data_IF_586386126085
#
_entry.id   IF_586386126085
#
_cell.length_a   1.000
_cell.length_b   1.000
_cell.length_c   1.000
_cell.angle_alpha   90.00
_cell.angle_beta   90.00
_cell.angle_gamma   90.00
#
_symmetry.space_group_name_H-M   'P 1'
#
loop_
_entity.id
_entity.type
_entity.pdbx_description
1 polymer ?
#
# COMPACT_ATOMS: atom_id res chain seq x y z
N UNK A 1 11.06 -32.97 -2.24
CA UNK A 1 12.29 -32.46 -2.01
C UNK A 1 12.80 -32.08 -3.64
N UNK A 2 12.48 -31.90 -4.34
CA UNK A 2 12.76 -31.08 -5.50
C UNK A 2 12.20 -29.64 -6.10
N UNK A 3 10.88 -29.27 -5.37
CA UNK A 3 9.95 -28.11 -4.95
C UNK A 3 10.91 -27.13 -4.58
N UNK A 4 11.51 -27.63 -3.40
CA UNK A 4 11.98 -26.49 -2.47
C UNK A 4 13.80 -26.20 -2.92
N UNK A 5 14.09 -26.91 -4.09
CA UNK A 5 15.15 -26.53 -4.51
C UNK A 5 15.03 -25.25 -6.24
N UNK A 6 13.88 -25.80 -6.97
CA UNK A 6 13.39 -24.82 -7.42
C UNK A 6 12.45 -24.15 -7.34
N UNK A 7 12.95 -23.27 -6.82
CA UNK A 7 11.72 -22.27 -6.18
C UNK A 7 10.44 -21.85 -7.15
N UNK A 8 9.57 -21.50 -6.63
CA UNK A 8 8.20 -22.02 -6.89
C UNK A 8 8.23 -20.88 -8.23
N UNK A 9 7.87 -21.30 -9.58
CA UNK A 9 8.14 -20.54 -10.87
C UNK A 9 7.30 -19.82 -10.99
N UNK A 10 7.71 -18.38 -10.76
CA UNK A 10 6.66 -17.12 -10.71
C UNK A 10 5.75 -17.50 -11.48
N UNK A 11 4.39 -17.27 -10.99
CA UNK A 11 3.13 -16.69 -11.63
C UNK A 11 3.10 -16.07 -12.92
N UNK A 12 2.44 -16.08 -14.27
CA UNK A 12 1.80 -14.87 -14.98
C UNK A 12 1.92 -13.90 -14.58
N UNK A 13 1.10 -13.43 -13.33
CA UNK A 13 0.23 -12.69 -12.09
C UNK A 13 1.62 -11.63 -11.28
N UNK A 14 2.58 -12.36 -10.81
CA UNK A 14 3.69 -12.45 -10.18
C UNK A 14 4.93 -11.89 -11.26
N UNK A 15 5.07 -11.98 -12.14
CA UNK A 15 6.02 -11.39 -13.46
C UNK A 15 4.99 -9.86 -13.65
N UNK A 16 3.99 -9.57 -13.60
CA UNK A 16 3.41 -8.61 -13.87
C UNK A 16 3.59 -7.62 -13.01
N UNK A 17 3.22 -8.16 -11.45
CA UNK A 17 2.90 -7.43 -10.79
C UNK A 17 4.69 -6.67 -9.70
N UNK A 18 6.08 -7.43 -10.39
CA UNK A 18 7.07 -6.97 -10.46
C UNK A 18 7.30 -5.89 -11.77
N UNK A 19 7.06 -6.41 -12.46
CA UNK A 19 7.53 -5.06 -13.65
C UNK A 19 7.24 -4.15 -13.31
N UNK A 20 5.50 -3.96 -13.01
CA UNK A 20 4.79 -2.72 -12.34
C UNK A 20 5.54 -2.08 -11.18
N UNK A 21 6.34 -3.09 -10.11
CA UNK A 21 7.19 -2.56 -9.13
C UNK A 21 8.25 -2.16 -9.61
N UNK A 22 8.82 -2.73 -10.68
CA UNK A 22 10.12 -1.87 -11.42
C UNK A 22 10.33 -0.72 -11.86
N UNK A 23 9.05 -0.34 -12.67
CA UNK A 23 8.77 0.84 -13.14
C UNK A 23 8.29 1.45 -12.11
N UNK A 24 7.76 1.66 -11.11
CA UNK A 24 7.38 2.49 -10.15
C UNK A 24 8.61 3.18 -9.57
N UNK A 25 9.67 1.35 -9.64
CA UNK A 25 10.64 2.10 -8.40
C UNK A 25 11.97 3.18 -9.53
N UNK A 26 11.59 2.85 -10.91
CA UNK A 26 12.89 3.46 -11.60
C UNK A 26 12.15 5.22 -12.09
N UNK A 27 11.00 4.94 -12.24
CA UNK A 27 10.08 6.50 -12.14
C UNK A 27 10.43 7.11 -10.96
N UNK A 28 10.60 6.42 -9.77
CA UNK A 28 10.73 7.55 -8.34
C UNK A 28 11.98 7.67 -8.04
N UNK A 29 12.96 7.39 -8.90
CA UNK A 29 14.46 7.51 -8.80
C UNK A 29 14.82 8.69 -9.84
N UNK A 30 13.96 8.37 -11.16
CA UNK A 30 14.24 9.71 -12.07
C UNK A 30 13.53 10.80 -10.98
N UNK A 31 12.35 10.65 -11.03
CA UNK A 31 11.81 12.11 -10.19
C UNK A 31 12.74 12.46 -9.11
N UNK A 32 13.58 11.73 -8.17
CA UNK A 32 14.70 12.05 -7.03
C UNK A 32 15.87 13.06 -7.68
N UNK A 33 16.52 12.40 -8.61
CA UNK A 33 17.46 13.11 -9.38
C UNK A 33 17.04 14.16 -10.24
N UNK A 34 15.64 14.10 -10.58
CA UNK A 34 15.02 15.77 -11.73
C UNK A 34 15.40 16.75 -10.63
N UNK A 35 15.08 16.21 -9.08
CA UNK A 35 14.44 16.96 -8.14
C UNK A 35 16.09 17.85 -7.39
N UNK A 36 16.86 16.85 -7.79
CA UNK A 36 18.47 16.67 -7.30
C UNK A 36 19.09 18.21 -8.15
N UNK A 37 18.85 17.92 -9.50
CA UNK A 37 19.48 18.39 -10.54
C UNK A 37 18.63 19.81 -10.58
N UNK A 38 17.53 20.03 -10.31
CA UNK A 38 17.15 21.44 -10.67
C UNK A 38 17.53 21.94 -9.12
N UNK A 39 18.02 21.45 -8.09
CA UNK A 39 18.30 22.49 -6.65
C UNK A 39 19.92 22.68 -7.31
N UNK A 40 20.57 21.72 -7.71
CA UNK A 40 22.04 22.39 -8.46
C UNK A 40 21.86 23.21 -9.53
N UNK A 41 21.11 23.29 -10.37
CA UNK A 41 20.43 24.68 -11.46
C UNK A 41 20.76 25.58 -10.64
N UNK A 42 20.01 25.44 -9.37
CA UNK A 42 19.15 26.42 -9.20
C UNK A 42 21.00 27.80 -7.90
N UNK A 43 21.61 26.35 -7.78
CA UNK A 43 22.87 27.42 -7.02
C UNK A 43 23.84 27.21 -8.18
N UNK A 44 24.39 26.71 -9.24
CA UNK A 44 24.96 27.13 -10.05
C UNK A 44 24.49 28.38 -10.82
N UNK A 45 23.32 28.51 -11.14
CA UNK A 45 22.51 30.14 -11.54
C UNK A 45 22.78 31.07 -10.24
N UNK A 46 22.69 31.12 -9.08
CA UNK A 46 22.96 32.01 -8.35
C UNK A 46 24.70 32.43 -8.53
N UNK A 47 25.42 31.12 -8.84
CA UNK A 47 26.95 31.23 -8.78
C UNK A 47 26.98 32.37 -9.85
N UNK A 48 26.35 31.91 -11.12
CA UNK A 48 26.51 32.91 -12.33
C UNK A 48 25.95 33.89 -12.09
N UNK A 49 25.09 34.35 -11.30
CA UNK A 49 24.66 35.75 -11.50
C UNK A 49 25.68 36.91 -10.38
N UNK A 50 26.52 35.96 -9.91
CA UNK A 50 27.42 36.54 -8.55
C UNK A 50 28.75 36.67 -9.86
N UNK A 51 29.27 35.70 -10.19
CA UNK A 51 29.94 35.94 -11.31
C UNK A 51 29.63 37.14 -12.40
N UNK A 52 28.55 37.29 -12.98
CA UNK A 52 28.52 38.31 -13.75
C UNK A 52 28.41 39.67 -13.28
N UNK A 53 27.99 40.02 -11.89
CA UNK A 53 28.16 41.00 -10.93
C UNK A 53 29.02 41.46 -11.00
N UNK A 54 30.22 40.27 -10.97
CA UNK A 54 31.93 40.68 -10.91
C UNK A 54 32.33 40.91 -12.03
N UNK A 55 31.74 41.07 -13.42
CA UNK A 55 32.39 41.31 -14.18
C UNK A 55 33.06 40.20 -15.14
N UNK A 56 32.70 39.00 -14.89
CA UNK A 56 33.77 37.42 -14.94
C UNK A 56 33.07 37.01 -16.20
N UNK A 57 32.83 37.46 -16.95
CA UNK A 57 32.50 37.33 -18.53
C UNK A 57 32.68 35.55 -18.70
N UNK A 58 34.08 35.12 -18.43
CA UNK A 58 34.93 33.83 -19.13
C UNK A 58 34.55 33.15 -18.31
N UNK A 59 34.27 33.52 -16.68
CA UNK A 59 33.63 32.38 -15.81
C UNK A 59 32.19 32.27 -15.78
N UNK A 60 31.37 33.03 -16.40
CA UNK A 60 30.44 32.61 -16.47
C UNK A 60 29.75 31.71 -17.55
N UNK A 61 30.54 31.85 -18.84
CA UNK A 61 30.65 31.30 -20.20
C UNK A 61 30.68 29.55 -19.59
N UNK A 62 32.02 29.84 -19.06
CA UNK A 62 32.24 28.19 -18.43
C UNK A 62 31.19 27.61 -17.72
N UNK A 63 30.78 27.92 -16.64
CA UNK A 63 29.89 27.68 -15.76
C UNK A 63 28.67 27.61 -16.34
N UNK A 64 27.88 28.53 -17.36
CA UNK A 64 26.52 27.67 -17.90
C UNK A 64 26.77 27.22 -18.38
N UNK A 65 28.07 26.68 -19.78
CA UNK A 65 28.08 25.23 -20.32
C UNK A 65 28.21 24.17 -19.78
N UNK A 66 29.49 24.16 -18.62
CA UNK A 66 29.48 23.13 -17.39
C UNK A 66 27.87 22.70 -16.75
N UNK A 67 26.36 23.80 -16.60
CA UNK A 67 25.21 23.44 -15.97
C UNK A 67 24.40 22.76 -17.35
N UNK A 68 24.48 22.68 -18.76
CA UNK A 68 24.06 22.36 -19.56
C UNK A 68 24.72 21.01 -19.91
N UNK A 69 26.27 20.98 -19.82
CA UNK A 69 26.97 19.41 -20.19
C UNK A 69 26.46 18.18 -18.95
N UNK A 70 26.69 19.20 -17.39
CA UNK A 70 26.48 18.04 -16.12
C UNK A 70 25.08 17.45 -15.77
N UNK A 71 24.32 18.45 -16.27
CA UNK A 71 22.30 18.36 -16.23
C UNK A 71 21.85 17.08 -17.35
N UNK A 72 22.85 17.28 -18.81
CA UNK A 72 22.85 16.14 -19.57
C UNK A 72 23.33 15.06 -19.69
N UNK A 73 24.46 14.97 -18.67
CA UNK A 73 24.86 14.01 -18.48
C UNK A 73 24.74 13.02 -17.43
N UNK A 74 24.18 13.58 -16.21
CA UNK A 74 23.80 13.26 -15.11
C UNK A 74 22.32 12.47 -15.66
N UNK A 75 21.27 13.28 -16.32
CA UNK A 75 20.11 12.71 -16.69
C UNK A 75 20.26 11.56 -17.67
N UNK A 76 21.04 11.47 -18.75
CA UNK A 76 21.23 10.38 -19.75
C UNK A 76 22.23 9.41 -19.16
N UNK A 77 22.62 9.05 -17.77
CA UNK A 77 22.73 8.16 -16.81
C UNK A 77 21.83 7.81 -16.00
N UNK A 78 20.68 8.23 -15.98
CA UNK A 78 19.87 8.04 -15.14
C UNK A 78 18.49 7.20 -16.09
N UNK A 79 18.46 7.75 -17.46
CA UNK A 79 17.48 7.73 -18.10
C UNK A 79 18.31 6.44 -19.28
N UNK A 80 19.43 6.22 -19.38
CA UNK A 80 20.03 4.91 -19.72
C UNK A 80 20.09 3.38 -18.63
N UNK A 81 19.66 4.05 -17.21
CA UNK A 81 19.55 2.89 -16.38
C UNK A 81 17.81 2.66 -16.49
N UNK A 82 17.30 2.84 -16.61
CA UNK A 82 15.56 3.15 -17.08
C UNK A 82 15.42 2.13 -18.03
N UNK A 83 16.34 2.90 -19.33
CA UNK A 83 15.90 2.35 -20.64
C UNK A 83 16.66 1.01 -20.61
N UNK A 84 17.55 0.43 -19.85
CA UNK A 84 17.97 -1.66 -19.70
C UNK A 84 16.45 -1.88 -19.40
N UNK A 85 16.30 -1.24 -17.86
CA UNK A 85 14.94 -1.89 -17.40
C UNK A 85 13.89 -1.96 -18.11
N UNK A 86 13.66 -1.08 -18.66
CA UNK A 86 12.68 -1.08 -19.66
C UNK A 86 12.81 -1.71 -21.05
N UNK A 87 13.79 -1.71 -21.55
CA UNK A 87 14.67 -3.18 -22.90
C UNK A 87 14.52 -4.53 -21.94
N UNK A 88 14.74 -4.74 -20.75
CA UNK A 88 14.56 -6.15 -20.24
C UNK A 88 13.28 -6.98 -20.30
N UNK A 89 12.09 -5.49 -19.44
CA UNK A 89 10.66 -6.20 -19.37
C UNK A 89 10.04 -6.13 -20.72
N UNK A 90 10.44 -5.25 -21.88
CA UNK A 90 10.02 -5.23 -23.71
C UNK A 90 10.43 -7.17 -23.70
N UNK A 91 11.30 -7.43 -24.12
CA UNK A 91 11.83 -8.47 -24.08
C UNK A 91 10.94 -10.07 -23.17
N UNK A 92 10.96 -9.65 -22.26
CA UNK A 92 9.64 -10.57 -21.85
C UNK A 92 8.13 -10.61 -22.27
N UNK A 93 7.73 -9.48 -22.60
CA UNK A 93 6.70 -9.37 -22.56
C UNK A 93 6.46 -9.05 -23.70
N UNK A 94 6.34 -10.36 -25.10
CA UNK A 94 6.20 -11.00 -26.54
C UNK A 94 4.19 -11.09 -26.60
N UNK A 95 3.57 -10.59 -27.74
CA UNK A 95 2.28 -10.96 -27.83
C UNK A 95 1.88 -12.20 -27.42
N UNK A 96 3.37 -13.21 -28.15
CA UNK A 96 3.06 -14.83 -28.08
C UNK A 96 3.55 -14.82 -26.50
N UNK A 97 4.01 -14.41 -25.81
CA UNK A 97 4.08 -14.89 -24.39
C UNK A 97 2.67 -14.03 -23.61
N UNK A 98 2.45 -13.12 -24.16
CA UNK A 98 1.06 -12.65 -23.18
C UNK A 98 -0.29 -14.41 -23.58
N UNK A 99 0.09 -14.36 -24.75
CA UNK A 99 -1.38 -15.40 -25.20
C UNK A 99 -0.97 -16.64 -24.09
N UNK A 100 0.12 -17.19 -24.21
CA UNK A 100 0.98 -18.39 -23.31
C UNK A 100 0.45 -17.80 -21.97
N UNK A 101 0.45 -16.68 -21.26
CA UNK A 101 0.39 -15.97 -19.79
C UNK A 101 -1.04 -16.36 -19.82
N UNK A 102 -2.32 -15.93 -21.08
CA UNK A 102 -3.71 -15.96 -20.58
C UNK A 102 -3.61 -17.65 -20.30
N UNK A 103 -2.92 -18.45 -21.22
CA UNK A 103 -3.57 -19.95 -21.47
C UNK A 103 -2.98 -20.73 -19.85
N UNK A 104 -1.75 -20.02 -19.66
CA UNK A 104 -1.51 -20.54 -18.14
C UNK A 104 -2.30 -20.08 -17.13
N UNK A 105 -2.32 -18.85 -16.99
CA UNK A 105 -3.47 -17.87 -15.78
C UNK A 105 -4.58 -19.23 -15.88
N UNK A 106 -5.34 -19.16 -16.97
CA UNK A 106 -6.27 -19.48 -16.84
C UNK A 106 -6.40 -21.20 -16.36
N UNK A 107 -5.63 -21.78 -16.82
CA UNK A 107 -4.95 -23.16 -16.47
C UNK A 107 -4.81 -23.31 -14.35
N UNK A 108 -3.53 -21.96 -14.16
CA UNK A 108 -3.11 -21.89 -12.92
C UNK A 108 -4.42 -21.47 -12.06
N UNK A 109 -5.50 -20.62 -12.44
CA UNK A 109 -6.88 -20.22 -12.04
C UNK A 109 -7.93 -22.06 -11.79
N UNK A 110 -8.14 -22.24 -12.28
CA UNK A 110 -8.59 -23.57 -12.52
C UNK A 110 -7.57 -24.62 -11.50
N UNK A 111 -6.48 -24.69 -11.33
CA UNK A 111 -5.73 -25.45 -10.12
C UNK A 111 -5.62 -24.99 -9.16
N UNK A 112 -5.59 -23.22 -8.96
CA UNK A 112 -5.88 -22.68 -7.55
C UNK A 112 -7.36 -22.65 -7.20
N UNK A 113 -8.17 -22.32 -8.08
CA UNK A 113 -9.19 -23.01 -7.80
C UNK A 113 -9.60 -24.71 -7.07
N UNK A 114 -9.25 -25.79 -8.13
CA UNK A 114 -9.19 -26.90 -7.15
C UNK A 114 -8.18 -27.41 -5.87
N UNK A 115 -6.96 -26.47 -6.04
CA UNK A 115 -6.28 -26.84 -4.91
C UNK A 115 -6.85 -26.05 -3.52
N UNK A 116 -7.78 -24.93 -3.64
CA UNK A 116 -8.35 -24.39 -2.93
C UNK A 116 -9.66 -25.12 -2.42
N UNK A 117 -10.22 -25.64 -3.46
CA UNK A 117 -11.11 -26.31 -3.22
C UNK A 117 -10.79 -27.49 -2.28
N UNK A 118 -9.77 -28.51 -2.95
CA UNK A 118 -9.21 -30.05 -2.44
C UNK A 118 -8.57 -29.37 -0.68
N UNK A 119 -8.11 -28.22 -0.55
CA UNK A 119 -7.84 -27.36 0.81
C UNK A 119 -8.64 -27.12 1.44
N UNK A 120 -9.80 -26.26 1.13
CA UNK A 120 -11.02 -26.79 1.60
C UNK A 120 -11.40 -28.30 2.38
N UNK A 121 -11.33 -29.05 1.41
CA UNK A 121 -12.09 -30.47 1.63
C UNK A 121 -11.07 -31.24 2.40
N UNK A 122 -10.29 -30.67 2.49
CA UNK A 122 -9.16 -31.55 3.42
C UNK A 122 -8.78 -30.78 5.29
N UNK A 123 -9.80 -29.06 4.89
CA UNK A 123 -9.31 -28.77 6.53
C UNK A 123 -10.28 -29.24 6.61
N UNK A 124 -11.79 -28.92 6.02
CA UNK A 124 -13.22 -29.72 6.39
C UNK A 124 -13.27 -30.91 7.27
N UNK A 125 -12.99 -31.67 6.40
CA UNK A 125 -12.57 -33.03 7.07
C UNK A 125 -11.55 -33.31 8.44
N UNK A 126 -10.17 -32.55 8.25
CA UNK A 126 -9.49 -32.40 9.77
C UNK A 126 -10.43 -31.84 10.47
N UNK A 127 -11.01 -30.52 10.54
CA UNK A 127 -12.24 -30.29 10.78
C UNK A 127 -13.30 -31.05 11.63
N UNK A 128 -14.12 -31.78 10.93
CA UNK A 128 -15.21 -32.60 11.06
C UNK A 128 -14.21 -33.64 12.11
N UNK A 129 -12.93 -34.62 12.22
CA UNK A 129 -12.68 -34.99 13.07
C UNK A 129 -11.89 -34.69 14.42
N UNK A 130 -11.94 -33.41 14.26
CA UNK A 130 -11.45 -32.78 15.36
C UNK A 130 -13.14 -31.86 16.27
N UNK A 131 -14.59 -31.72 16.00
CA UNK A 131 -15.47 -30.97 16.19
C UNK A 131 -16.68 -32.02 17.12
N UNK A 132 -15.99 -33.57 16.86
CA UNK A 132 -17.00 -34.15 17.21
C UNK A 132 -16.49 -33.92 19.22
N UNK A 133 -15.18 -33.50 19.42
CA UNK A 133 -14.71 -33.36 21.32
C UNK A 133 -14.68 -32.46 21.23
N UNK A 134 -14.73 -30.74 20.76
CA UNK A 134 -15.05 -29.81 20.87
C UNK A 134 -16.64 -28.64 21.06
N UNK A 135 -17.24 -29.33 21.04
CA UNK A 135 -18.90 -28.77 21.02
C UNK A 135 -18.98 -28.34 22.47
N UNK A 136 -18.63 -29.39 23.27
CA UNK A 136 -19.15 -29.47 25.06
C UNK A 136 -18.27 -28.87 25.19
N UNK A 137 -16.81 -28.89 24.59
CA UNK A 137 -15.50 -27.25 25.15
C UNK A 137 -16.43 -26.14 24.79
N UNK A 138 -17.10 -25.49 24.10
CA UNK A 138 -17.15 -24.40 23.52
C UNK A 138 -18.52 -24.01 24.06
N UNK A 139 -19.27 -24.69 24.74
CA UNK A 139 -20.72 -24.70 25.16
C UNK A 139 -20.08 -23.86 26.99
N UNK A 140 -19.35 -25.04 27.53
CA UNK A 140 -18.66 -24.63 28.93
C UNK A 140 -18.64 -23.30 28.83
N UNK A 141 -17.19 -22.79 27.69
CA UNK A 141 -16.66 -21.53 27.18
C UNK A 141 -17.76 -20.34 27.26
N UNK A 142 -18.88 -20.61 26.06
CA UNK A 142 -20.13 -19.82 26.21
C UNK A 142 -20.80 -19.70 27.30
N UNK A 143 -20.97 -20.72 28.65
CA UNK A 143 -21.64 -20.49 29.69
C UNK A 143 -20.55 -19.59 30.77
N UNK A 144 -19.59 -20.04 30.65
CA UNK A 144 -18.34 -19.28 31.86
C UNK A 144 -18.54 -17.67 31.64
N UNK A 145 -18.64 -17.29 30.41
CA UNK A 145 -18.64 -15.89 29.93
C UNK A 145 -19.98 -15.07 30.39
N UNK A 146 -21.09 -16.45 30.31
CA UNK A 146 -22.56 -15.38 30.36
C UNK A 146 -22.83 -15.24 31.87
N UNK A 147 -21.82 -16.31 32.79
CA UNK A 147 -21.80 -16.19 34.28
C UNK A 147 -21.17 -14.90 34.54
N UNK A 148 -19.83 -14.92 34.33
CA UNK A 148 -19.06 -13.78 34.47
C UNK A 148 -19.89 -12.12 34.18
N UNK A 149 -20.17 -12.60 32.88
CA UNK A 149 -21.35 -10.83 32.79
C UNK A 149 -22.19 -10.97 33.32
N UNK A 150 -22.69 -12.13 33.95
CA UNK A 150 -24.27 -11.63 34.53
C UNK A 150 -24.25 -11.50 35.73
N UNK A 151 -23.05 -10.77 36.51
CA UNK A 151 -22.48 -10.53 37.65
C UNK A 151 -22.59 -8.82 37.79
N UNK A 152 -22.43 -7.97 36.68
CA UNK A 152 -21.94 -6.90 36.70
C UNK A 152 -23.13 -6.02 36.63
N UNK A 153 -24.48 -6.40 36.20
CA UNK A 153 -25.52 -5.14 36.34
C UNK A 153 -26.25 -5.71 37.13
N UNK A 154 -25.94 -6.81 38.20
CA UNK A 154 -27.04 -6.43 39.84
C UNK A 154 -25.62 -5.81 40.98
N UNK A 155 -25.03 -5.71 40.33
CA UNK A 155 -23.68 -4.82 41.02
C UNK A 155 -23.65 -2.98 40.55
N UNK A 156 -23.94 -2.98 39.92
CA UNK A 156 -23.49 -1.36 39.33
C UNK A 156 -25.00 -0.75 39.75
N UNK A 157 -26.15 -1.01 40.34
CA UNK A 157 -27.24 -0.60 40.45
C UNK A 157 -27.44 -0.41 42.16
N UNK A 158 -26.64 -0.40 43.11
CA UNK A 158 -26.44 -0.89 44.59
C UNK A 158 -25.77 0.16 45.12
N UNK A 159 -25.15 1.00 45.04
CA UNK A 159 -24.85 2.14 45.75
C UNK A 159 -24.83 3.38 45.22
N UNK A 160 -25.79 4.14 45.35
CA UNK A 160 -26.25 5.62 45.27
C UNK A 160 -26.06 6.25 46.39
N UNK A 161 -24.41 7.00 46.58
CA UNK A 161 -24.67 8.47 47.72
C UNK A 161 -24.34 9.28 46.79
N UNK A 162 -25.80 10.04 46.67
CA UNK A 162 -25.95 11.23 46.20
C UNK A 162 -25.05 12.32 47.45
N UNK A 163 -23.87 12.68 46.78
CA UNK A 163 -22.75 13.78 47.59
C UNK A 163 -21.39 13.70 46.42
N UNK A 164 -20.67 14.83 46.64
CA UNK A 164 -19.40 15.20 46.01
C UNK A 164 -18.65 14.59 45.06
N UNK A 165 -18.45 14.99 43.78
CA UNK A 165 -17.68 14.89 42.99
C UNK A 165 -18.14 15.97 41.66
N UNK A 166 -17.95 17.24 41.86
CA UNK A 166 -17.98 17.49 40.22
C UNK A 166 -16.51 17.42 40.19
N UNK A 167 -16.35 16.69 38.85
CA UNK A 167 -15.28 17.39 37.80
C UNK A 167 -14.78 16.00 36.89
N UNK A 168 -15.03 16.54 36.10
CA UNK A 168 -14.03 15.68 34.21
C UNK A 168 -15.47 14.56 33.72
N UNK A 169 -16.25 15.11 33.48
CA UNK A 169 -16.64 14.37 31.85
C UNK A 169 -17.17 15.45 30.90
N UNK A 170 -16.37 16.14 30.05
CA UNK A 170 -16.84 17.03 29.13
C UNK A 170 -15.52 17.05 28.00
N UNK A 171 -15.61 16.00 27.41
CA UNK A 171 -14.87 15.27 26.17
C UNK A 171 -15.28 14.25 25.61
N UNK A 172 -16.52 13.78 25.21
CA UNK A 172 -16.31 12.83 23.78
C UNK A 172 -17.80 12.86 23.09
N UNK A 173 -18.64 13.64 23.26
CA UNK A 173 -20.48 13.68 23.25
C UNK A 173 -20.21 14.14 22.26
N UNK A 174 -19.51 15.08 21.22
CA UNK A 174 -19.74 15.93 20.69
C UNK A 174 -19.31 16.16 19.01
N UNK A 175 -18.70 15.04 18.48
CA UNK A 175 -19.07 14.92 17.07
C UNK A 175 -20.11 14.11 16.43
N UNK A 176 -20.73 13.12 17.02
CA UNK A 176 -21.78 12.60 16.09
C UNK A 176 -23.20 12.91 15.49
N UNK A 177 -23.23 14.44 16.29
CA UNK A 177 -24.54 15.19 15.96
C UNK A 177 -24.53 16.08 14.95
N UNK A 178 -22.97 16.28 14.66
CA UNK A 178 -22.78 17.37 13.56
C UNK A 178 -22.71 17.05 12.42
N UNK A 179 -22.27 15.68 11.69
CA UNK A 179 -22.44 14.78 10.83
C UNK A 179 -23.95 14.89 10.36
N UNK A 180 -24.32 14.01 11.30
CA UNK A 180 -26.01 13.69 11.39
C UNK A 180 -26.40 14.35 10.62
N UNK A 181 -26.77 15.89 11.46
CA UNK A 181 -27.35 16.95 10.69
C UNK A 181 -27.14 17.36 9.36
N UNK A 182 -25.53 17.45 9.52
CA UNK A 182 -25.48 17.87 7.58
C UNK A 182 -25.70 16.69 6.74
N UNK A 183 -25.30 15.29 6.87
CA UNK A 183 -25.85 14.43 5.85
C UNK A 183 -27.88 14.58 5.98
N UNK A 184 -28.16 15.20 6.83
CA UNK A 184 -29.88 15.25 6.66
C UNK A 184 -29.98 16.30 6.24
N UNK A 185 -29.42 17.31 6.15
CA UNK A 185 -29.70 18.51 5.09
C UNK A 185 -28.74 18.46 3.95
N UNK A 186 -28.36 17.62 3.15
CA UNK A 186 -27.85 17.22 2.25
C UNK A 186 -28.93 16.09 1.27
N UNK A 187 -29.51 15.67 2.33
CA UNK A 187 -30.60 14.63 1.64
C UNK A 187 -32.29 15.12 1.66
N UNK A 188 -32.14 16.00 1.84
CA UNK A 188 -33.05 17.24 2.19
C UNK A 188 -33.12 17.82 0.33
N UNK A 189 -32.16 18.26 0.41
CA UNK A 189 -31.83 19.22 -1.24
C UNK A 189 -31.90 18.09 -2.00
N UNK A 190 -31.94 16.59 -2.35
CA UNK A 190 -31.78 15.95 -3.20
C UNK A 190 -33.34 15.37 -3.30
N UNK A 191 -34.30 15.57 -2.18
CA UNK A 191 -35.69 15.37 -2.36
C UNK A 191 -36.28 16.94 -3.05
N UNK A 192 -35.50 17.46 -3.49
CA UNK A 192 -36.37 19.13 -3.36
C UNK A 192 -35.92 19.26 -5.11
N UNK A 193 -35.33 18.76 -5.87
CA UNK A 193 -34.69 17.94 -7.32
C UNK A 193 -36.20 17.17 -7.82
#
# INVERSE_FOLDING_TARGET
>A
MLEFLFGKKETPQEKLRRYKRELTREQRKLEREKVKLANQEKTLLNEIRRAAKAGNTSTCKIKAKNLTMSASQQMAQSVRGAAVAMKSMNGSFNLESLQRILMEFEKQSEMMNMKDELVSETIDEAMEDTMDDEEEETDKIVQQVLDEVGIELKQSLGDVPQGIVASAEAEEAQEDASEVAALQARLDNLRRE
#
